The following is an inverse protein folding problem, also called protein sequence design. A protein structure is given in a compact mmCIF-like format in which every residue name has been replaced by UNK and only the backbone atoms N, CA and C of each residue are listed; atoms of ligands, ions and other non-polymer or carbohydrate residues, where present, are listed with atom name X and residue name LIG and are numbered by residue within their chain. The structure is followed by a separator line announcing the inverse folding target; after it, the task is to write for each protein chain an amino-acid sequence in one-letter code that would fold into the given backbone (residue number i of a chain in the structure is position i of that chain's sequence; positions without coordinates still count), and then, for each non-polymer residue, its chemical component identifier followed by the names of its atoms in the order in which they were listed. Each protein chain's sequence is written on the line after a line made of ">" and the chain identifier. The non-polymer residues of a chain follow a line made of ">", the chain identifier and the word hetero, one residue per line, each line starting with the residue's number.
data_IF_698122187496
#
_entry.id   IF_698122187496
#
_cell.length_a   1.000
_cell.length_b   1.000
_cell.length_c   1.000
_cell.angle_alpha   90.00
_cell.angle_beta   90.00
_cell.angle_gamma   90.00
#
_symmetry.space_group_name_H-M   'P 1'
#
loop_
_entity.id
_entity.type
_entity.pdbx_description
1 polymer ?
#
# COMPACT_ATOMS: atom_id res chain seq x y z
N UNK A 1 0.11 17.18 -4.59
CA UNK A 1 1.57 16.74 -3.64
C UNK A 1 2.35 16.38 -4.38
N UNK A 2 3.81 16.39 -4.70
CA UNK A 2 4.55 15.45 -5.44
C UNK A 2 4.60 13.99 -5.07
N UNK A 3 4.61 12.67 -5.96
CA UNK A 3 4.26 11.47 -5.66
C UNK A 3 5.44 11.10 -6.47
N UNK A 4 6.25 10.03 -5.74
CA UNK A 4 7.13 9.35 -6.14
C UNK A 4 6.58 7.90 -7.22
N UNK A 5 5.60 7.70 -6.98
CA UNK A 5 4.77 6.72 -7.84
C UNK A 5 4.60 7.19 -9.67
N UNK A 6 4.73 8.23 -9.77
CA UNK A 6 4.73 9.41 -10.72
C UNK A 6 5.38 8.56 -11.85
N UNK A 7 6.85 8.18 -11.22
CA UNK A 7 7.97 7.36 -12.05
C UNK A 7 7.51 6.21 -13.16
N UNK A 8 6.82 5.48 -12.19
CA UNK A 8 6.22 4.30 -12.78
C UNK A 8 4.93 4.31 -13.69
N UNK A 9 4.43 5.38 -13.33
CA UNK A 9 3.26 5.59 -14.67
C UNK A 9 4.05 6.62 -16.04
N UNK A 10 4.83 7.36 -15.62
CA UNK A 10 5.85 7.57 -16.99
C UNK A 10 6.94 6.59 -17.84
N UNK A 11 7.16 5.63 -16.70
CA UNK A 11 7.46 4.32 -17.52
C UNK A 11 7.20 3.25 -18.12
N UNK A 12 5.58 3.37 -17.81
CA UNK A 12 4.64 2.51 -18.27
C UNK A 12 4.29 3.07 -19.57
N UNK A 13 4.12 4.87 -19.70
CA UNK A 13 3.38 5.26 -20.96
C UNK A 13 4.69 5.18 -21.89
N UNK A 14 5.95 4.88 -21.85
CA UNK A 14 7.02 5.04 -22.31
C UNK A 14 7.22 3.80 -23.26
N UNK A 15 6.76 2.56 -22.02
CA UNK A 15 6.72 1.18 -22.89
C UNK A 15 6.47 0.72 -24.19
N UNK A 16 7.28 0.27 -24.85
CA UNK A 16 6.78 -0.07 -25.83
C UNK A 16 5.24 -1.60 -25.88
N UNK A 17 5.57 -2.30 -24.42
CA UNK A 17 5.08 -3.36 -23.69
C UNK A 17 3.73 -2.96 -23.40
N UNK A 18 3.39 -1.55 -23.17
CA UNK A 18 2.46 -1.02 -22.63
C UNK A 18 0.82 -1.99 -22.72
N UNK A 19 0.24 -2.26 -21.60
CA UNK A 19 -1.27 -2.89 -21.73
C UNK A 19 -1.87 -1.40 -20.80
N UNK A 20 -2.99 -1.43 -20.93
CA UNK A 20 -4.32 -0.64 -20.15
C UNK A 20 -3.78 -0.50 -18.62
N UNK A 21 -3.21 0.33 -18.12
CA UNK A 21 -2.93 0.44 -16.83
C UNK A 21 -3.93 0.50 -15.42
N UNK A 22 -4.12 -0.41 -14.59
CA UNK A 22 -5.33 -0.61 -13.67
C UNK A 22 -4.49 -0.16 -12.20
N UNK A 23 -5.15 1.07 -12.01
CA UNK A 23 -4.45 1.71 -10.86
C UNK A 23 -4.97 1.01 -9.45
N UNK A 24 -4.93 0.18 -8.49
CA UNK A 24 -5.12 -0.40 -7.44
C UNK A 24 -4.76 0.03 -6.07
N UNK A 25 -5.21 -0.13 -5.14
CA UNK A 25 -4.87 0.43 -3.51
C UNK A 25 -6.29 0.77 -2.91
N UNK A 26 -6.40 0.60 -1.96
CA UNK A 26 -7.35 1.17 -0.83
C UNK A 26 -8.34 2.80 -1.31
N UNK A 27 -8.94 2.66 -0.74
CA UNK A 27 -9.92 4.57 -0.92
C UNK A 27 -9.32 5.37 -0.05
N UNK A 28 -9.38 6.38 -1.13
CA UNK A 28 -8.72 7.75 -0.95
C UNK A 28 -6.55 7.91 -0.82
N UNK A 29 -6.19 7.00 -1.27
CA UNK A 29 -4.88 6.94 -1.12
C UNK A 29 -4.39 7.53 -2.85
N UNK A 30 -4.96 8.52 -3.46
CA UNK A 30 -4.97 9.13 -4.13
C UNK A 30 -4.97 8.96 -6.19
N UNK A 31 -5.53 7.54 -6.24
CA UNK A 31 -5.99 7.04 -7.46
C UNK A 31 -6.08 8.11 -8.79
N UNK A 32 -7.26 8.50 -8.26
CA UNK A 32 -8.16 10.02 -9.08
C UNK A 32 -6.95 10.86 -9.21
N UNK A 33 -6.29 11.77 -8.05
CA UNK A 33 -5.70 12.76 -8.47
C UNK A 33 -4.14 12.49 -9.20
N UNK A 34 -3.56 11.01 -9.18
CA UNK A 34 -2.45 10.54 -10.01
C UNK A 34 -3.07 10.29 -11.12
N UNK A 35 -3.50 9.89 -11.90
CA UNK A 35 -4.13 9.55 -12.73
C UNK A 35 -4.71 11.25 -13.58
N UNK A 36 -5.50 12.03 -12.87
CA UNK A 36 -5.60 13.67 -13.52
C UNK A 36 -4.43 13.96 -13.68
N UNK A 37 -2.90 14.14 -12.69
CA UNK A 37 -1.85 14.92 -12.43
C UNK A 37 -1.34 14.26 -14.05
N UNK A 38 -0.99 12.98 -14.13
CA UNK A 38 -0.34 12.69 -15.28
C UNK A 38 -0.92 13.12 -16.11
N UNK A 39 -2.27 13.45 -16.50
CA UNK A 39 -3.10 13.95 -17.85
C UNK A 39 -2.71 15.40 -17.90
N UNK A 40 -2.51 16.46 -17.11
CA UNK A 40 -2.51 17.35 -16.76
C UNK A 40 -1.27 17.97 -17.19
N UNK A 41 -0.17 17.10 -17.32
CA UNK A 41 1.17 17.26 -17.41
C UNK A 41 1.50 16.60 -19.12
N UNK A 42 1.07 15.40 -19.54
CA UNK A 42 1.34 14.98 -20.72
C UNK A 42 0.52 14.65 -21.58
N UNK A 43 -1.01 14.83 -21.12
CA UNK A 43 -1.99 15.09 -22.26
C UNK A 43 -2.92 16.16 -21.84
N UNK A 44 -2.48 17.07 -21.69
CA UNK A 44 -3.75 18.46 -21.23
C UNK A 44 -4.80 18.86 -22.14
N UNK A 45 -4.73 18.93 -23.52
CA UNK A 45 -5.84 18.93 -24.56
C UNK A 45 -6.29 17.29 -24.83
N UNK A 46 -5.57 16.78 -24.46
CA UNK A 46 -5.93 14.80 -25.15
C UNK A 46 -6.15 14.01 -24.21
N UNK A 47 -7.11 14.80 -23.11
CA UNK A 47 -7.75 13.53 -22.70
C UNK A 47 -8.96 13.52 -22.45
N UNK A 48 -9.37 12.07 -22.36
CA UNK A 48 -10.90 11.79 -22.30
C UNK A 48 -11.25 10.84 -21.01
N UNK A 49 -11.87 11.99 -19.82
CA UNK A 49 -12.29 11.29 -18.55
C UNK A 49 -13.60 10.42 -18.30
N UNK A 50 -14.02 9.70 -18.29
CA UNK A 50 -14.81 9.28 -17.67
C UNK A 50 -14.95 8.62 -16.32
N UNK A 51 -16.12 8.82 -15.78
CA UNK A 51 -16.49 8.47 -14.14
C UNK A 51 -17.59 7.92 -14.43
N UNK A 52 -17.55 6.17 -14.02
CA UNK A 52 -18.36 5.29 -14.48
C UNK A 52 -19.48 5.53 -12.86
N UNK A 53 -19.16 5.84 -11.92
CA UNK A 53 -20.04 6.13 -10.77
C UNK A 53 -20.94 7.51 -10.64
N UNK A 54 -20.50 8.42 -11.77
CA UNK A 54 -21.36 9.74 -12.08
C UNK A 54 -22.24 9.54 -13.39
N UNK A 55 -21.99 8.84 -13.75
CA UNK A 55 -22.05 8.54 -15.72
C UNK A 55 -23.54 7.24 -15.62
N UNK A 56 -24.66 7.71 -15.07
CA UNK A 56 -25.18 6.07 -15.13
C UNK A 56 -25.73 6.16 -17.00
N UNK A 57 -26.02 7.09 -17.48
CA UNK A 57 -26.44 6.82 -18.98
C UNK A 57 -25.19 5.99 -19.95
N UNK A 58 -23.61 6.17 -19.39
CA UNK A 58 -22.70 5.89 -20.26
C UNK A 58 -22.61 4.53 -19.86
N UNK A 59 -22.82 4.16 -17.79
CA UNK A 59 -22.83 2.47 -17.62
C UNK A 59 -24.00 1.75 -18.35
N UNK A 60 -25.11 1.96 -18.73
CA UNK A 60 -26.49 1.67 -19.72
C UNK A 60 -25.70 1.41 -20.95
N UNK A 61 -25.54 2.21 -21.59
CA UNK A 61 -25.18 2.20 -22.58
C UNK A 61 -23.62 1.18 -22.88
N UNK A 62 -22.80 0.89 -22.59
CA UNK A 62 -21.81 -0.37 -21.94
C UNK A 62 -22.45 -1.58 -21.72
N UNK A 63 -23.71 -1.26 -21.25
CA UNK A 63 -24.48 -2.99 -20.88
C UNK A 63 -24.87 -3.46 -22.26
N UNK A 64 -25.09 -2.37 -23.32
CA UNK A 64 -25.67 -2.68 -24.57
C UNK A 64 -24.84 -2.67 -25.82
N UNK A 65 -23.70 -2.59 -25.27
CA UNK A 65 -23.03 -2.17 -26.93
C UNK A 65 -22.16 -3.32 -26.92
N UNK A 66 -21.56 -3.87 -28.54
CA UNK A 66 -20.44 -4.28 -28.66
C UNK A 66 -19.39 -4.18 -27.74
N UNK A 67 -18.46 -5.24 -27.42
CA UNK A 67 -17.67 -4.19 -26.13
C UNK A 67 -16.29 -4.45 -27.16
N UNK A 68 -16.00 -4.60 -28.82
CA UNK A 68 -14.81 -4.31 -29.64
C UNK A 68 -14.21 -3.05 -29.05
N UNK A 69 -13.33 -2.72 -29.42
CA UNK A 69 -12.66 -1.45 -29.15
C UNK A 69 -13.14 -0.22 -29.86
N UNK A 70 -13.93 -0.44 -31.22
CA UNK A 70 -14.37 0.72 -32.45
C UNK A 70 -15.24 1.05 -31.42
N UNK A 71 -16.70 0.24 -31.15
CA UNK A 71 -17.56 0.86 -30.11
C UNK A 71 -17.68 1.38 -29.17
N UNK A 72 -16.87 0.75 -28.37
CA UNK A 72 -16.23 1.66 -27.01
C UNK A 72 -15.86 2.94 -27.09
N UNK A 73 -14.70 3.25 -28.00
CA UNK A 73 -14.22 4.35 -28.67
C UNK A 73 -15.24 5.41 -28.95
N UNK A 74 -16.32 4.97 -30.36
CA UNK A 74 -17.12 5.63 -30.54
C UNK A 74 -18.28 5.80 -29.34
N UNK A 75 -18.48 4.91 -28.78
CA UNK A 75 -19.92 5.34 -27.83
C UNK A 75 -19.05 6.15 -26.68
N UNK A 76 -17.38 6.33 -25.99
CA UNK A 76 -17.46 7.37 -25.11
C UNK A 76 -17.15 8.88 -26.28
N UNK A 77 -16.40 8.81 -27.15
CA UNK A 77 -16.39 10.25 -28.13
C UNK A 77 -17.94 10.56 -28.53
N UNK A 78 -18.97 10.18 -28.50
CA UNK A 78 -20.36 10.50 -28.67
C UNK A 78 -20.47 11.28 -27.61
N UNK A 79 -20.81 10.93 -26.25
CA UNK A 79 -20.75 10.64 -25.05
C UNK A 79 -20.85 11.82 -24.13
N UNK A 80 -18.77 12.48 -24.94
CA UNK A 80 -17.89 13.30 -24.31
C UNK A 80 -17.61 14.29 -25.30
N UNK A 81 -18.42 14.12 -26.37
CA UNK A 81 -17.77 15.20 -27.47
C UNK A 81 -16.46 15.22 -28.08
N UNK A 82 -15.49 14.48 -27.23
CA UNK A 82 -14.38 14.12 -27.97
C UNK A 82 -13.48 13.01 -28.36
N UNK A 83 -12.86 13.70 -29.65
CA UNK A 83 -12.20 12.59 -30.56
C UNK A 83 -10.77 12.38 -29.82
N UNK A 84 -11.26 10.97 -29.74
CA UNK A 84 -10.27 9.64 -29.65
C UNK A 84 -9.22 9.16 -30.40
N UNK A 85 -7.94 9.48 -29.98
CA UNK A 85 -6.86 9.09 -31.29
C UNK A 85 -5.89 7.88 -30.67
N UNK A 86 -5.80 7.37 -31.39
CA UNK A 86 -4.23 5.75 -30.95
C UNK A 86 -3.19 7.62 -30.83
N UNK A 87 -2.03 6.86 -29.99
CA UNK A 87 -0.62 7.86 -29.99
C UNK A 87 -0.70 9.33 -29.60
N UNK A 88 -2.39 9.65 -29.16
CA UNK A 88 -2.71 10.70 -28.97
C UNK A 88 -3.03 11.31 -27.70
N UNK A 89 -4.32 10.11 -27.36
CA UNK A 89 -5.19 10.51 -26.69
C UNK A 89 -4.80 9.50 -25.33
N UNK A 90 -5.13 10.29 -24.45
CA UNK A 90 -5.35 9.28 -23.14
C UNK A 90 -6.84 9.32 -22.43
N UNK A 91 -7.23 8.07 -22.32
CA UNK A 91 -8.32 7.72 -22.12
C UNK A 91 -8.75 6.93 -20.36
N UNK A 92 -9.18 7.68 -19.78
CA UNK A 92 -9.24 7.74 -18.29
C UNK A 92 -10.64 6.41 -17.64
N UNK A 93 -10.78 5.45 -17.41
CA UNK A 93 -11.99 4.75 -16.29
C UNK A 93 -11.37 5.27 -15.23
N UNK A 94 -12.55 5.58 -14.42
CA UNK A 94 -12.42 6.34 -13.17
C UNK A 94 -13.88 5.58 -12.66
N UNK A 95 -12.88 4.76 -11.51
CA UNK A 95 -14.68 3.95 -10.42
C UNK A 95 -15.36 2.75 -11.13
N UNK A 96 -14.36 2.07 -12.36
CA UNK A 96 -14.25 1.35 -13.19
C UNK A 96 -15.07 -0.29 -12.88
N UNK A 97 -15.41 -0.49 -11.65
CA UNK A 97 -15.66 -1.61 -11.16
C UNK A 97 -17.31 -1.17 -11.19
N UNK A 98 -17.80 -0.11 -11.33
CA UNK A 98 -19.42 0.61 -11.40
C UNK A 98 -19.85 -0.22 -12.92
N UNK A 99 -18.79 -0.63 -13.97
CA UNK A 99 -19.38 -0.90 -15.20
C UNK A 99 -18.35 -1.81 -15.64
N UNK A 100 -18.49 -2.97 -14.92
CA UNK A 100 -18.42 -4.72 -15.34
C UNK A 100 -17.55 -4.43 -16.94
N UNK A 101 -18.45 -4.18 -17.82
CA UNK A 101 -18.30 -4.53 -18.96
C UNK A 101 -17.24 -3.63 -19.25
N UNK A 102 -17.06 -2.33 -19.16
CA UNK A 102 -16.18 -1.23 -19.05
C UNK A 102 -14.48 -1.56 -18.75
N UNK A 103 -14.85 -2.53 -17.20
CA UNK A 103 -13.63 -3.50 -17.41
C UNK A 103 -12.81 -4.42 -18.38
N UNK A 104 -14.42 -5.63 -18.71
CA UNK A 104 -13.72 -6.03 -19.93
C UNK A 104 -13.82 -5.51 -21.04
N UNK A 105 -13.49 -4.24 -21.23
CA UNK A 105 -13.32 -3.72 -22.60
C UNK A 105 -11.64 -3.49 -22.51
N UNK A 106 -10.96 -3.18 -21.74
CA UNK A 106 -9.61 -3.33 -21.70
C UNK A 106 -9.31 -4.29 -22.21
N UNK A 107 -9.56 -5.10 -22.28
CA UNK A 107 -9.09 -6.49 -23.40
C UNK A 107 -9.01 -5.90 -24.68
N UNK A 108 -10.12 -5.97 -25.18
CA UNK A 108 -10.23 -5.75 -26.45
C UNK A 108 -9.54 -3.85 -26.66
N UNK A 109 -9.56 -3.09 -26.16
CA UNK A 109 -8.91 -2.11 -26.23
C UNK A 109 -7.23 -2.15 -26.00
N UNK A 110 -6.58 -3.37 -25.28
CA UNK A 110 -5.17 -3.67 -25.49
C UNK A 110 -4.88 -4.70 -26.98
N UNK A 111 -6.24 -5.14 -27.72
CA UNK A 111 -5.44 -5.88 -28.64
C UNK A 111 -5.81 -5.14 -29.63
N UNK A 112 -6.84 -4.44 -30.26
CA UNK A 112 -7.11 -3.81 -31.11
C UNK A 112 -7.23 -2.80 -31.39
N UNK A 113 -6.42 -1.71 -30.11
CA UNK A 113 -6.04 -0.57 -30.43
C UNK A 113 -4.70 -0.20 -29.19
N UNK A 114 -3.82 -1.27 -29.47
CA UNK A 114 -2.41 -0.54 -28.97
C UNK A 114 -1.69 0.40 -28.62
N UNK A 115 -1.71 1.16 -29.22
CA UNK A 115 -1.66 2.74 -29.40
C UNK A 115 -2.31 3.49 -28.35
N UNK A 116 -3.45 3.30 -28.30
CA UNK A 116 -4.34 3.87 -26.77
C UNK A 116 -3.82 3.68 -25.59
N UNK A 117 -3.52 4.80 -25.09
CA UNK A 117 -3.27 5.67 -23.39
C UNK A 117 -4.34 5.15 -23.09
N UNK A 118 -4.23 4.27 -22.52
CA UNK A 118 -5.48 3.96 -21.43
C UNK A 118 -5.07 3.58 -19.83
N UNK A 119 -5.95 4.60 -19.07
CA UNK A 119 -5.85 4.37 -17.43
C UNK A 119 -7.12 4.13 -16.94
N UNK A 120 -7.19 3.27 -15.70
CA UNK A 120 -8.17 2.86 -15.42
C UNK A 120 -8.12 3.09 -13.62
N UNK A 121 -8.97 3.58 -12.95
CA UNK A 121 -9.03 3.12 -11.72
C UNK A 121 -10.41 2.64 -11.17
N UNK A 122 -10.11 1.84 -9.74
CA UNK A 122 -11.15 1.50 -9.25
C UNK A 122 -11.07 1.11 -7.87
N UNK A 123 -11.50 1.14 -6.79
CA UNK A 123 -11.68 0.93 -4.80
C UNK A 123 -12.46 -0.66 -5.41
N UNK A 124 -11.82 -1.58 -4.51
CA UNK A 124 -12.41 -2.67 -4.30
C UNK A 124 -12.39 -3.61 -5.70
N UNK A 125 -11.39 -3.29 -7.04
CA UNK A 125 -11.92 -4.42 -8.16
C UNK A 125 -11.62 -5.50 -7.64
N UNK A 126 -10.71 -6.21 -6.80
CA UNK A 126 -10.44 -7.64 -6.61
C UNK A 126 -11.53 -8.21 -5.39
N UNK A 127 -12.70 -7.14 -5.22
CA UNK A 127 -13.96 -7.83 -4.78
C UNK A 127 -15.32 -7.54 -5.82
N UNK A 128 -15.36 -6.68 -6.74
CA UNK A 128 -15.91 -6.93 -7.86
C UNK A 128 -15.73 -8.00 -8.82
N UNK A 129 -15.22 -8.63 -8.71
CA UNK A 129 -14.46 -9.74 -9.88
C UNK A 129 -15.08 -11.42 -8.78
N UNK A 130 -15.35 -11.17 -7.87
CA UNK A 130 -15.98 -12.54 -6.82
C UNK A 130 -17.64 -12.03 -6.94
N UNK A 131 -17.92 -11.06 -7.36
CA UNK A 131 -19.30 -11.47 -7.40
C UNK A 131 -20.12 -12.24 -8.21
N UNK A 132 -20.47 -13.50 -7.87
CA UNK A 132 -21.69 -14.38 -8.69
C UNK A 132 -22.87 -13.93 -8.77
N UNK A 133 -23.06 -13.29 -9.58
CA UNK A 133 -24.97 -12.80 -9.96
C UNK A 133 -25.86 -14.22 -9.57
N UNK A 134 -26.45 -13.73 -8.84
CA UNK A 134 -27.82 -15.06 -9.05
C UNK A 134 -28.44 -14.90 -10.30
N UNK A 135 -28.72 -16.24 -11.11
CA UNK A 135 -29.33 -16.72 -12.02
C UNK A 135 -30.80 -16.26 -11.52
N UNK A 136 -30.58 -15.29 -12.75
CA UNK A 136 -32.29 -14.82 -12.97
C UNK A 136 -33.01 -15.66 -14.17
N UNK A 137 -33.99 -16.20 -14.05
CA UNK A 137 -34.67 -17.31 -14.62
C UNK A 137 -35.37 -15.77 -16.06
N UNK A 138 -34.87 -15.76 -17.26
CA UNK A 138 -35.15 -15.27 -18.22
C UNK A 138 -33.95 -14.89 -18.89
N UNK A 139 -34.04 -15.50 -20.52
CA UNK A 139 -32.94 -15.22 -21.75
C UNK A 139 -32.81 -13.90 -22.25
N UNK A 140 -31.65 -13.53 -21.62
CA UNK A 140 -31.11 -12.44 -21.53
C UNK A 140 -29.41 -12.47 -21.55
N UNK A 141 -28.59 -12.04 -22.60
CA UNK A 141 -26.71 -12.45 -22.66
C UNK A 141 -26.31 -12.06 -21.24
N UNK A 142 -26.21 -13.10 -20.67
CA UNK A 142 -25.27 -12.98 -19.34
C UNK A 142 -24.29 -11.88 -19.19
N UNK A 143 -24.50 -10.72 -18.64
CA UNK A 143 -23.21 -9.87 -18.99
C UNK A 143 -22.52 -10.88 -18.01
N UNK A 144 -21.41 -11.37 -18.01
CA UNK A 144 -20.10 -12.05 -17.39
C UNK A 144 -19.36 -11.39 -17.98
N UNK A 145 -18.84 -10.13 -16.81
CA UNK A 145 -17.71 -9.33 -16.79
C UNK A 145 -16.73 -10.60 -17.03
N UNK A 146 -15.79 -10.37 -17.91
CA UNK A 146 -14.23 -11.40 -17.90
C UNK A 146 -13.33 -10.22 -17.38
N UNK A 147 -12.77 -10.98 -16.33
CA UNK A 147 -11.49 -9.68 -16.04
C UNK A 147 -10.64 -9.98 -17.12
N UNK A 148 -9.80 -8.93 -17.58
CA UNK A 148 -8.56 -9.22 -18.88
C UNK A 148 -7.58 -9.49 -18.20
N UNK A 149 -7.54 -10.54 -18.00
CA UNK A 149 -6.27 -11.33 -17.87
C UNK A 149 -5.31 -11.19 -18.80
N UNK A 150 -3.90 -10.91 -18.04
CA UNK A 150 -2.85 -10.53 -19.54
C UNK A 150 -2.97 -9.93 -20.06
N UNK A 151 -3.78 -8.92 -20.24
CA UNK A 151 -4.41 -7.89 -21.01
C UNK A 151 -4.21 -6.00 -20.97
N UNK A 152 -4.08 -6.82 -19.15
CA UNK A 152 -3.52 -5.03 -18.26
C UNK A 152 -2.38 -4.81 -17.33
N UNK A 153 -2.10 -4.52 -17.20
CA UNK A 153 -0.54 -3.65 -16.23
C UNK A 153 -1.34 -3.46 -14.82
N UNK A 154 -0.85 -3.57 -13.51
CA UNK A 154 -1.36 -3.17 -12.46
C UNK A 154 -0.22 -2.38 -11.69
N UNK A 155 -0.82 -1.17 -11.28
CA UNK A 155 -0.25 -0.51 -10.30
C UNK A 155 -0.87 -0.10 -8.94
N UNK A 156 0.24 -0.91 -7.61
CA UNK A 156 -0.47 -0.60 -6.30
C UNK A 156 -0.10 0.77 -6.28
N UNK A 157 -1.39 1.60 -5.70
CA UNK A 157 -1.23 2.66 -5.03
C UNK A 157 -1.37 3.01 -3.51
N UNK A 158 -0.01 3.16 -2.80
CA UNK A 158 0.24 3.57 -1.53
C UNK A 158 -0.07 4.69 -0.75
N UNK A 159 -0.75 4.41 0.53
CA UNK A 159 -0.19 6.02 1.49
C UNK A 159 0.81 6.54 1.19
N UNK A 160 1.51 8.11 1.45
CA UNK A 160 2.17 8.72 1.40
C UNK A 160 3.57 7.97 1.80
N UNK A 161 4.78 7.95 1.42
CA UNK A 161 5.83 7.37 2.28
C UNK A 161 6.25 8.91 3.27
N UNK A 162 7.33 8.46 3.86
CA UNK A 162 7.57 9.52 4.51
C UNK A 162 8.61 10.53 3.76
N UNK A 163 9.56 10.30 2.55
CA UNK A 163 9.33 10.91 1.98
C UNK A 163 8.58 11.88 0.92
N UNK A 164 7.23 10.96 0.56
CA UNK A 164 6.69 11.89 0.04
C UNK A 164 5.84 12.75 1.24
N UNK A 165 5.69 12.34 2.19
CA UNK A 165 5.65 13.49 3.57
C UNK A 165 6.39 14.91 3.52
N UNK A 166 7.64 14.55 3.65
CA UNK A 166 8.55 15.56 3.45
C UNK A 166 8.48 16.71 2.48
N UNK A 167 8.71 15.92 1.25
CA UNK A 167 7.87 16.93 0.01
C UNK A 167 6.55 17.65 0.32
N UNK A 168 5.82 16.49 -0.09
CA UNK A 168 4.13 17.60 1.06
C UNK A 168 4.51 18.48 2.01
N UNK A 169 5.15 18.30 2.72
CA UNK A 169 5.14 19.35 3.89
C UNK A 169 5.83 20.82 3.71
N UNK A 170 6.73 20.74 2.18
CA UNK A 170 8.23 21.74 2.08
C UNK A 170 9.83 21.53 2.93
N UNK A 171 10.04 20.42 3.21
CA UNK A 171 11.04 20.08 3.67
C UNK A 171 12.11 18.95 2.98
N UNK A 172 11.91 18.74 2.02
CA UNK A 172 12.44 18.42 0.48
C UNK A 172 13.78 18.60 0.99
N UNK A 173 14.73 19.29 1.66
CA UNK A 173 16.19 19.73 1.45
C UNK A 173 16.16 18.80 2.61
N UNK A 174 15.80 17.91 3.42
CA UNK A 174 16.19 16.92 4.61
C UNK A 174 16.36 15.31 3.26
N UNK A 175 15.91 15.69 2.62
CA UNK A 175 15.77 14.18 1.62
C UNK A 175 17.49 14.31 0.75
N UNK A 176 17.79 15.38 0.63
CA UNK A 176 18.87 15.91 -0.06
C UNK A 176 20.45 15.13 0.46
N UNK A 177 20.17 15.30 1.66
CA UNK A 177 20.83 15.19 3.25
C UNK A 177 21.51 13.05 2.97
N UNK A 178 19.65 12.17 3.23
CA UNK A 178 19.79 10.93 2.89
C UNK A 178 19.88 10.54 1.68
N UNK A 179 19.78 11.33 0.56
CA UNK A 179 19.84 10.55 -0.68
C UNK A 179 21.54 10.61 -0.89
N UNK A 180 22.62 11.69 -0.53
CA UNK A 180 23.63 11.94 -0.81
C UNK A 180 24.80 11.00 0.56
N UNK A 181 23.85 10.27 1.35
CA UNK A 181 24.67 9.85 2.60
C UNK A 181 25.38 10.82 3.37
N UNK A 182 25.00 11.82 3.68
CA UNK A 182 25.65 13.17 4.26
C UNK A 182 25.28 13.24 5.99
N UNK A 183 26.33 11.74 6.32
CA UNK A 183 26.26 11.53 7.63
C UNK A 183 26.71 12.27 8.60
N UNK A 184 27.26 13.27 8.81
CA UNK A 184 27.36 14.45 9.46
C UNK A 184 26.26 15.62 9.76
N UNK A 185 25.90 15.81 8.30
CA UNK A 185 25.37 16.60 8.48
C UNK A 185 23.45 15.97 9.27
N UNK A 186 23.69 14.52 8.65
CA UNK A 186 22.08 13.67 9.22
C UNK A 186 21.85 14.00 10.40
N UNK A 187 23.49 13.65 11.32
CA UNK A 187 23.57 13.76 12.23
C UNK A 187 23.63 14.56 13.41
N UNK A 188 23.75 15.72 12.53
CA UNK A 188 23.57 17.61 13.42
C UNK A 188 22.35 17.88 13.12
N UNK A 189 21.47 17.19 11.94
CA UNK A 189 20.26 17.68 11.89
C UNK A 189 19.16 15.98 12.76
N UNK A 190 19.73 15.05 13.31
CA UNK A 190 18.83 14.45 13.73
C UNK A 190 17.95 14.32 14.17
N UNK A 191 18.00 15.63 15.50
CA UNK A 191 17.12 16.34 16.46
C UNK A 191 15.74 16.85 15.33
N UNK A 192 15.68 17.34 14.15
CA UNK A 192 14.67 17.74 13.46
C UNK A 192 14.41 16.52 12.57
N UNK A 193 14.94 15.77 12.04
CA UNK A 193 14.66 14.39 11.59
C UNK A 193 14.06 13.38 12.62
N UNK A 194 14.08 13.27 13.51
CA UNK A 194 12.91 12.74 14.49
C UNK A 194 12.15 13.41 14.84
N UNK A 195 11.64 14.56 15.17
CA UNK A 195 10.42 15.88 14.93
C UNK A 195 9.68 15.64 14.07
N UNK A 196 10.26 15.48 12.68
CA UNK A 196 9.53 15.29 11.12
C UNK A 196 9.33 14.24 10.91
N UNK A 197 10.03 12.98 11.65
CA UNK A 197 9.11 11.31 12.00
C UNK A 197 8.24 11.46 12.75
N UNK A 198 8.34 11.39 14.52
CA UNK A 198 7.24 12.33 14.83
C UNK A 198 6.20 12.32 14.49
N UNK A 199 6.11 13.15 13.59
CA UNK A 199 4.80 14.15 13.02
C UNK A 199 4.32 13.48 12.00
N UNK A 200 5.02 12.66 11.26
CA UNK A 200 4.69 11.65 10.18
C UNK A 200 3.93 10.27 11.03
N UNK A 201 4.39 9.87 11.78
CA UNK A 201 4.05 8.51 12.79
C UNK A 201 2.74 8.90 13.07
N UNK A 202 2.03 10.25 13.31
CA UNK A 202 0.75 10.60 13.60
C UNK A 202 -0.03 11.07 13.07
N UNK A 203 0.70 11.74 11.51
CA UNK A 203 -0.64 12.50 10.62
C UNK A 203 -0.48 11.13 9.53
N UNK A 204 0.32 10.23 9.30
CA UNK A 204 0.54 8.77 8.58
C UNK A 204 0.53 9.65 6.81
N UNK A 205 0.70 8.64 5.69
CA UNK A 205 0.74 8.97 4.78
C UNK A 205 -0.99 8.83 3.54
N UNK A 206 -1.98 8.94 4.70
CA UNK A 206 -3.40 9.14 3.89
C UNK A 206 -3.18 11.12 3.32
N UNK A 207 -3.84 10.74 1.59
CA UNK A 207 -3.11 12.34 1.21
C UNK A 207 -3.92 13.39 1.78
N UNK A 208 -5.03 13.11 2.29
CA UNK A 208 -6.50 14.38 2.89
C UNK A 208 -5.52 14.76 4.30
N UNK A 209 -5.17 13.48 4.99
CA UNK A 209 -4.48 14.18 6.36
C UNK A 209 -3.15 14.92 6.02
N UNK A 210 -2.38 14.53 5.56
CA UNK A 210 -1.13 14.87 4.61
C UNK A 210 -1.40 16.32 4.07
N UNK A 211 -2.48 16.70 3.78
CA UNK A 211 -3.04 18.12 2.57
C UNK A 211 -3.01 18.97 3.93
N UNK A 212 -4.38 18.24 4.88
CA UNK A 212 -4.89 19.37 6.53
C UNK A 212 -3.62 19.81 6.75
N UNK A 213 -2.33 18.63 6.87
CA UNK A 213 -1.53 18.93 7.91
C UNK A 213 -0.60 19.93 7.20
N UNK A 214 0.02 19.68 5.85
CA UNK A 214 0.52 20.57 5.14
C UNK A 214 0.44 22.07 5.19
N UNK A 215 -0.95 22.80 5.11
CA UNK A 215 -1.61 23.67 4.91
C UNK A 215 -1.72 24.28 6.57
N UNK A 216 -1.97 23.46 7.03
CA UNK A 216 -2.06 24.17 8.95
C UNK A 216 -1.29 23.43 9.55
N UNK A 217 -0.07 22.81 9.67
CA UNK A 217 0.07 22.29 10.75
C UNK A 217 -0.43 22.12 12.08
N UNK A 218 -1.72 21.54 12.03
CA UNK A 218 -2.05 21.46 13.05
C UNK A 218 -2.54 19.94 12.99
N UNK A 219 -1.99 19.57 14.04
CA UNK A 219 -2.95 17.97 14.06
C UNK A 219 -3.75 17.25 14.69
N UNK A 220 -4.71 18.08 15.22
CA UNK A 220 -5.83 18.31 15.49
C UNK A 220 -7.01 18.00 14.79
N UNK A 221 -6.45 19.06 13.16
CA UNK A 221 -7.19 18.99 11.85
C UNK A 221 -6.67 17.40 11.25
N UNK A 222 -5.56 17.31 11.33
CA UNK A 222 -4.97 16.27 10.96
C UNK A 222 -6.03 14.76 11.56
N UNK A 223 -5.67 14.68 12.77
CA UNK A 223 -6.60 13.85 13.39
C UNK A 223 -8.08 13.71 13.05
N UNK A 224 -8.75 14.77 12.81
CA UNK A 224 -10.53 15.28 12.04
C UNK A 224 -10.05 14.19 10.89
N UNK A 225 -9.17 14.86 9.58
CA UNK A 225 -9.32 14.06 8.59
C UNK A 225 -9.29 12.20 8.48
N UNK A 226 -8.54 11.89 9.69
CA UNK A 226 -8.33 10.85 9.56
C UNK A 226 -9.15 9.88 10.26
N UNK A 227 -9.93 10.29 11.35
CA UNK A 227 -11.28 10.26 11.94
C UNK A 227 -12.26 10.16 10.81
N UNK A 228 -12.52 10.48 9.92
CA UNK A 228 -13.15 11.03 8.86
C UNK A 228 -13.04 10.02 7.71
N UNK A 229 -11.75 9.63 7.19
CA UNK A 229 -11.75 8.26 6.53
C UNK A 229 -12.18 7.32 7.18
N UNK A 230 -11.50 6.86 8.21
CA UNK A 230 -12.17 5.86 8.71
C UNK A 230 -13.68 5.31 9.07
N UNK A 231 -14.26 6.72 9.37
CA UNK A 231 -15.78 6.62 9.20
C UNK A 231 -16.14 6.61 7.81
N UNK A 232 -16.00 6.71 6.75
CA UNK A 232 -15.99 6.76 5.43
C UNK A 232 -15.67 4.89 5.23
N UNK A 233 -14.51 4.58 5.41
CA UNK A 233 -14.40 2.77 5.54
C UNK A 233 -15.35 2.26 5.82
N UNK A 234 -16.01 2.56 7.45
CA UNK A 234 -16.90 1.83 7.77
C UNK A 234 -18.16 1.96 7.08
N UNK A 235 -18.83 3.17 6.75
CA UNK A 235 -19.81 3.15 5.55
C UNK A 235 -19.78 2.24 4.44
N UNK A 236 -18.34 2.12 4.00
CA UNK A 236 -18.27 1.21 2.69
C UNK A 236 -17.92 -0.22 3.25
N UNK A 237 -17.97 -0.90 4.35
CA UNK A 237 -18.18 -2.05 4.55
C UNK A 237 -20.03 -2.52 4.36
N UNK A 238 -20.02 -1.32 5.17
CA UNK A 238 -21.63 -1.52 5.00
C UNK A 238 -22.31 -1.60 3.79
N UNK A 239 -21.93 -0.98 2.76
CA UNK A 239 -22.03 -0.57 1.45
C UNK A 239 -21.82 -2.10 0.70
N UNK A 240 -20.76 -2.61 0.49
CA UNK A 240 -20.33 -3.66 0.18
C UNK A 240 -20.27 -5.25 0.75
N UNK A 241 -20.35 -4.84 2.04
CA UNK A 241 -20.44 -6.60 2.54
C UNK A 241 -22.06 -6.93 1.71
N UNK A 242 -21.64 -8.47 1.56
CA UNK A 242 -22.61 -8.90 1.13
C UNK A 242 -23.85 -9.57 1.95
N UNK A 243 -23.98 -9.46 2.91
CA UNK A 243 -24.52 -9.73 4.15
C UNK A 243 -24.43 -9.03 5.85
N UNK A 244 -25.26 -9.22 6.29
CA UNK A 244 -24.85 -8.32 7.45
C UNK A 244 -23.81 -9.13 8.55
N UNK A 245 -23.83 -10.59 8.46
CA UNK A 245 -22.68 -11.46 9.00
C UNK A 245 -21.03 -10.84 8.81
N UNK A 246 -21.09 -10.80 7.18
CA UNK A 246 -20.03 -10.71 6.81
C UNK A 246 -19.51 -8.95 7.49
N UNK A 247 -20.43 -8.32 7.62
CA UNK A 247 -20.54 -7.01 8.01
C UNK A 247 -19.91 -7.06 9.37
N UNK A 248 -20.32 -7.62 9.95
CA UNK A 248 -20.42 -7.69 11.54
C UNK A 248 -18.13 -8.36 11.86
N UNK A 249 -18.11 -9.30 11.49
CA UNK A 249 -17.00 -9.57 11.08
C UNK A 249 -15.27 -8.82 10.44
N UNK A 250 -16.04 -8.07 9.35
CA UNK A 250 -15.12 -6.90 8.53
C UNK A 250 -15.13 -6.19 10.46
N UNK A 251 -15.73 -5.95 10.67
CA UNK A 251 -16.02 -4.70 11.70
C UNK A 251 -14.71 -5.48 12.89
N UNK A 252 -15.08 -6.24 13.03
CA UNK A 252 -14.48 -7.04 14.61
C UNK A 252 -13.19 -7.28 13.94
N UNK A 253 -12.74 -7.69 12.82
CA UNK A 253 -11.01 -7.84 12.35
C UNK A 253 -10.57 -6.22 12.41
N UNK A 254 -11.08 -5.59 11.63
CA UNK A 254 -10.89 -4.17 11.80
C UNK A 254 -10.16 -3.25 12.57
N UNK A 255 -11.16 -3.32 13.81
CA UNK A 255 -10.93 -2.65 14.89
C UNK A 255 -10.55 -3.88 15.78
N UNK A 256 -10.07 -4.04 15.66
CA UNK A 256 -9.09 -4.90 16.77
C UNK A 256 -7.77 -5.18 16.15
N UNK A 257 -7.34 -4.71 15.23
CA UNK A 257 -5.84 -4.43 14.51
C UNK A 257 -5.10 -3.81 15.73
N UNK A 258 -5.36 -2.80 16.20
CA UNK A 258 -4.51 -1.83 17.21
C UNK A 258 -4.12 -2.94 18.69
N UNK A 259 -5.20 -3.71 19.15
CA UNK A 259 -5.44 -4.06 20.38
C UNK A 259 -4.32 -5.50 19.79
N UNK A 260 -4.60 -5.89 18.91
CA UNK A 260 -4.14 -7.51 18.40
C UNK A 260 -2.38 -6.90 18.64
N UNK A 261 -1.50 -5.72 17.70
CA UNK A 261 -0.32 -5.14 17.32
C UNK A 261 0.16 -4.51 19.17
N UNK A 262 -0.82 -4.37 20.13
CA UNK A 262 -0.18 -3.69 21.43
C UNK A 262 0.38 -4.89 22.41
N UNK A 263 -0.06 -6.33 21.77
CA UNK A 263 0.33 -6.95 22.64
C UNK A 263 1.93 -7.43 22.38
N UNK A 264 2.35 -8.33 23.31
CA UNK A 264 4.06 -8.40 23.46
C UNK A 264 4.34 -9.10 21.99
N UNK A 265 3.63 -10.83 22.23
CA UNK A 265 3.63 -10.93 20.84
C UNK A 265 2.60 -10.93 20.15
N UNK A 266 2.88 -9.87 19.25
CA UNK A 266 1.87 -8.99 17.80
C UNK A 266 1.55 -10.51 17.05
N UNK A 267 1.64 -11.28 17.00
CA UNK A 267 0.65 -13.04 16.45
C UNK A 267 -0.97 -12.51 16.50
N UNK A 268 -1.69 -12.39 14.93
CA UNK A 268 -3.01 -12.29 15.28
C UNK A 268 -3.41 -13.65 15.48
N UNK A 269 -4.30 -13.34 16.54
CA UNK A 269 -5.09 -14.41 17.84
C UNK A 269 -6.88 -14.21 17.07
N UNK A 270 -7.31 -15.14 16.38
CA UNK A 270 -8.90 -14.91 16.27
C UNK A 270 -9.92 -15.13 17.95
N UNK A 271 -9.03 -15.95 18.32
CA UNK A 271 -10.10 -16.18 19.70
C UNK A 271 -9.79 -14.48 20.62
N UNK A 272 -9.45 -13.77 20.28
CA UNK A 272 -9.34 -12.18 20.61
C UNK A 272 -10.79 -11.05 20.20
N UNK A 273 -10.52 -11.67 19.21
CA UNK A 273 -12.00 -11.33 18.43
C UNK A 273 -13.48 -11.60 19.08
N UNK A 274 -13.64 -12.74 20.00
CA UNK A 274 -14.38 -12.96 20.57
C UNK A 274 -14.10 -14.50 20.72
N UNK A 275 -14.72 -14.94 22.20
CA UNK A 275 -14.58 -16.26 22.45
C UNK A 275 -15.04 -17.22 21.77
N UNK A 276 -14.18 -18.56 21.82
CA UNK A 276 -14.57 -19.45 20.54
C UNK A 276 -14.52 -19.25 18.97
N UNK A 277 -13.87 -18.12 18.50
CA UNK A 277 -13.47 -17.73 17.05
C UNK A 277 -12.18 -18.41 16.66
N UNK A 278 -13.00 -19.13 15.84
CA UNK A 278 -11.89 -19.90 14.55
C UNK A 278 -11.61 -19.42 13.18
N UNK A 279 -10.36 -19.08 12.97
CA UNK A 279 -9.60 -18.78 11.51
C UNK A 279 -10.64 -18.76 10.59
N UNK A 280 -11.20 -19.89 10.12
CA UNK A 280 -12.41 -20.04 8.82
C UNK A 280 -13.35 -19.38 8.72
N UNK A 281 -14.37 -18.84 10.37
CA UNK A 281 -15.10 -18.23 10.11
C UNK A 281 -14.93 -16.57 9.41
N UNK A 282 -13.49 -16.37 9.80
CA UNK A 282 -12.93 -14.90 9.50
C UNK A 282 -12.24 -14.85 8.01
N UNK A 283 -11.77 -15.81 7.58
CA UNK A 283 -11.46 -15.73 6.02
C UNK A 283 -11.70 -15.11 4.99
N UNK A 284 -13.05 -15.07 4.68
CA UNK A 284 -13.83 -13.97 3.55
C UNK A 284 -13.90 -12.81 4.16
N UNK A 285 -13.44 -11.91 5.43
CA UNK A 285 -13.73 -10.97 5.89
C UNK A 285 -12.15 -10.33 6.01
N UNK A 286 -11.01 -10.85 6.05
CA UNK A 286 -9.67 -10.72 5.95
C UNK A 286 -9.24 -10.75 4.67
N UNK A 287 -9.92 -11.86 3.66
CA UNK A 287 -9.35 -11.97 2.48
C UNK A 287 -10.05 -10.37 1.87
N UNK A 288 -11.26 -9.89 2.08
CA UNK A 288 -12.01 -8.71 1.80
C UNK A 288 -11.08 -7.76 2.48
N UNK A 289 -10.59 -7.48 3.26
CA UNK A 289 -9.73 -6.32 3.79
C UNK A 289 -8.55 -6.25 3.20
N UNK A 290 -7.94 -7.37 3.14
CA UNK A 290 -6.64 -7.62 1.74
C UNK A 290 -6.52 -7.10 0.19
N UNK A 291 -8.06 -7.58 -0.23
CA UNK A 291 -8.47 -7.37 -1.56
C UNK A 291 -8.70 -5.88 -1.95
N UNK A 292 -9.00 -5.00 -0.73
CA UNK A 292 -9.28 -3.90 -0.37
C UNK A 292 -8.15 -2.82 -0.21
N UNK A 293 -7.07 -3.57 -0.01
CA UNK A 293 -5.80 -2.80 0.28
C UNK A 293 -5.70 -2.04 1.44
N UNK A 294 -6.23 -2.55 2.57
CA UNK A 294 -6.27 -2.45 3.55
C UNK A 294 -5.23 -2.67 5.10
N UNK A 295 -4.88 -3.48 4.85
CA UNK A 295 -4.36 -4.30 5.38
C UNK A 295 -3.07 -5.45 4.59
N UNK A 296 -2.30 -5.38 5.30
CA UNK A 296 -1.34 -6.70 5.32
C UNK A 296 -1.01 -7.33 6.03
N UNK A 297 -0.98 -8.68 5.76
CA UNK A 297 -0.60 -10.06 6.58
C UNK A 297 1.17 -9.95 6.14
N UNK A 298 1.92 -10.19 7.09
CA UNK A 298 2.86 -10.51 8.06
C UNK A 298 3.51 -11.74 7.82
N UNK A 299 4.15 -12.78 7.05
CA UNK A 299 3.93 -14.45 7.31
C UNK A 299 5.03 -14.42 8.43
N UNK A 300 5.23 -15.77 9.10
CA UNK A 300 6.51 -16.34 9.80
C UNK A 300 6.89 -16.83 8.60
N UNK A 301 8.30 -16.70 8.99
CA UNK A 301 9.56 -17.93 8.31
C UNK A 301 10.23 -19.05 8.95
N UNK A 302 9.64 -19.67 9.01
CA UNK A 302 11.11 -21.03 9.78
C UNK A 302 11.25 -22.08 8.61
N UNK A 303 12.60 -22.75 8.34
CA UNK A 303 13.42 -21.59 8.20
C UNK A 303 13.34 -20.36 7.68
N UNK A 304 14.51 -19.27 7.73
CA UNK A 304 14.49 -18.60 6.64
C UNK A 304 15.52 -19.32 5.53
N UNK A 305 14.65 -19.31 4.62
CA UNK A 305 15.93 -20.17 3.49
C UNK A 305 15.00 -19.78 1.97
N UNK A 306 15.82 -19.77 0.91
CA UNK A 306 15.40 -18.74 -0.53
C UNK A 306 14.89 -19.68 -1.29
N UNK A 307 13.64 -19.73 -1.82
CA UNK A 307 13.15 -18.56 -1.52
C UNK A 307 11.87 -18.53 -0.41
N UNK A 308 11.75 -17.08 0.26
CA UNK A 308 11.54 -17.33 1.60
C UNK A 308 9.93 -17.74 1.36
N UNK A 309 9.25 -16.88 0.58
CA UNK A 309 7.82 -17.11 0.00
C UNK A 309 7.44 -18.66 0.12
N UNK A 310 8.41 -19.78 -0.04
CA UNK A 310 8.05 -21.01 0.55
C UNK A 310 8.25 -21.57 1.55
N UNK A 311 8.51 -21.05 2.23
CA UNK A 311 9.07 -21.43 4.08
C UNK A 311 8.25 -20.33 5.07
N UNK A 312 6.82 -19.74 4.32
CA UNK A 312 5.85 -18.92 4.46
C UNK A 312 4.89 -20.11 5.65
N UNK A 313 4.65 -19.49 6.86
CA UNK A 313 3.78 -20.44 7.98
C UNK A 313 2.64 -19.84 7.65
N UNK A 314 1.27 -19.96 6.93
CA UNK A 314 0.01 -19.20 6.76
C UNK A 314 -0.72 -19.11 7.75
N UNK A 315 -0.35 -20.31 8.92
CA UNK A 315 -1.36 -20.17 10.22
C UNK A 315 -0.68 -19.02 11.08
N UNK A 316 0.40 -18.41 10.97
CA UNK A 316 1.35 -17.38 11.89
C UNK A 316 1.13 -16.09 10.83
N UNK A 317 0.45 -15.03 11.56
CA UNK A 317 1.00 -14.31 10.55
C UNK A 317 0.79 -12.84 11.92
N UNK A 318 1.22 -11.70 11.27
CA UNK A 318 0.95 -10.35 12.48
C UNK A 318 -0.07 -9.69 11.18
N UNK A 319 -0.99 -9.08 11.02
CA UNK A 319 -1.86 -8.11 10.61
C UNK A 319 -2.06 -6.80 11.04
N UNK A 320 -1.33 -5.97 10.11
CA UNK A 320 -0.96 -4.76 9.87
C UNK A 320 -1.76 -3.75 9.18
N UNK A 321 -2.07 -2.40 9.71
CA UNK A 321 -2.96 -1.68 8.89
C UNK A 321 -2.08 -1.30 6.94
N UNK A 322 -2.44 -0.28 6.27
CA UNK A 322 -2.17 0.03 5.02
C UNK A 322 -1.80 1.32 5.71
N UNK A 323 -1.75 2.13 6.71
CA UNK A 323 -1.10 3.62 7.17
C UNK A 323 -0.94 3.60 8.30
N UNK A 324 0.12 4.14 9.15
CA UNK A 324 0.52 4.17 10.61
C UNK A 324 0.03 5.30 11.26
N UNK A 325 -0.41 6.48 10.95
CA UNK A 325 -1.51 7.52 11.23
C UNK A 325 -3.16 7.20 11.57
N UNK A 326 -3.90 6.19 10.70
CA UNK A 326 -4.67 5.40 10.62
C UNK A 326 -5.05 4.55 11.83
N UNK A 327 -3.54 3.85 11.95
CA UNK A 327 -3.64 2.95 13.24
C UNK A 327 -3.23 3.75 14.69
N UNK A 328 -3.09 5.23 14.31
CA UNK A 328 -2.69 6.01 15.67
C UNK A 328 -4.05 6.58 15.88
N UNK A 329 -4.88 6.78 14.79
CA UNK A 329 -6.31 7.13 15.25
C UNK A 329 -6.92 6.39 15.69
N UNK A 330 -7.06 4.93 15.26
CA UNK A 330 -8.08 4.03 15.76
C UNK A 330 -7.52 3.98 17.43
N UNK A 331 -6.71 4.00 17.66
CA UNK A 331 -5.44 3.47 19.11
C UNK A 331 -5.60 5.07 19.58
N UNK A 332 -6.88 6.38 19.25
CA UNK A 332 -7.09 7.25 19.92
C UNK A 332 -5.85 8.18 20.57
N UNK A 333 -4.54 7.47 19.76
CA UNK A 333 -3.16 8.22 20.28
C UNK A 333 -2.91 9.86 20.18
N UNK A 334 -2.59 10.09 21.68
CA UNK A 334 -2.80 11.85 21.40
C UNK A 334 -1.39 12.58 21.05
N UNK A 335 -1.51 13.06 20.16
CA UNK A 335 -0.84 14.08 19.82
C UNK A 335 0.70 14.09 20.60
N UNK A 336 0.14 14.88 21.81
CA UNK A 336 1.56 15.45 23.23
C UNK A 336 1.69 13.85 23.70
N UNK A 337 1.34 12.59 23.43
CA UNK A 337 2.12 11.42 23.59
C UNK A 337 3.02 10.80 22.73
N UNK A 338 2.58 10.84 21.47
CA UNK A 338 4.07 10.37 20.56
C UNK A 338 4.93 11.85 20.56
N UNK A 339 4.80 13.04 20.54
CA UNK A 339 5.36 14.16 20.35
C UNK A 339 6.24 14.46 21.43
N UNK A 340 5.78 14.40 22.53
CA UNK A 340 6.77 14.60 23.54
C UNK A 340 7.34 13.35 24.25
N UNK A 341 6.64 12.22 24.12
CA UNK A 341 7.15 10.88 24.83
C UNK A 341 6.12 11.04 26.04
N UNK A 342 6.45 9.79 26.62
CA UNK A 342 6.13 9.09 28.01
C UNK A 342 6.56 7.94 28.16
N UNK A 343 6.89 7.61 29.47
CA UNK A 343 7.83 5.95 29.46
C UNK A 343 5.96 5.40 29.38
N UNK A 344 4.89 5.74 29.84
CA UNK A 344 3.42 4.98 29.55
C UNK A 344 3.74 4.36 28.21
N UNK A 345 3.79 4.90 26.93
CA UNK A 345 3.92 4.69 25.59
C UNK A 345 4.67 3.70 24.82
N UNK A 346 5.79 2.80 25.62
CA UNK A 346 6.83 2.19 25.38
C UNK A 346 6.38 1.46 24.38
N UNK A 347 5.32 0.40 24.79
CA UNK A 347 4.70 -1.15 24.21
C UNK A 347 4.15 -0.34 22.84
N UNK A 348 3.28 0.19 22.64
CA UNK A 348 2.27 0.72 21.66
C UNK A 348 3.91 1.43 20.43
N UNK A 349 4.63 2.15 20.89
CA UNK A 349 5.60 2.93 19.97
C UNK A 349 6.56 1.83 19.62
N UNK A 350 6.62 0.41 20.00
CA UNK A 350 6.67 -0.45 18.97
C UNK A 350 6.06 -1.08 18.19
N UNK A 351 4.89 -0.98 17.87
CA UNK A 351 3.35 -1.23 16.97
C UNK A 351 3.68 -0.67 15.90
N UNK A 352 3.71 1.19 16.49
CA UNK A 352 3.82 1.88 15.71
C UNK A 352 5.36 1.85 15.13
N UNK A 353 6.43 2.10 14.94
CA UNK A 353 7.72 1.64 14.47
C UNK A 353 7.63 -0.22 13.72
N UNK A 354 7.19 -0.81 14.26
CA UNK A 354 6.97 -2.30 12.73
C UNK A 354 5.98 -1.80 11.77
N UNK A 355 4.70 -0.88 11.96
CA UNK A 355 3.74 -0.55 11.14
C UNK A 355 4.22 0.29 10.32
N UNK A 356 5.58 1.55 10.56
CA UNK A 356 6.23 2.21 9.71
C UNK A 356 7.17 1.72 8.95
N UNK A 357 7.71 0.98 9.64
CA UNK A 357 9.13 -0.39 8.43
C UNK A 357 8.49 -0.44 7.56
N UNK A 358 7.10 -1.54 7.90
CA UNK A 358 6.24 -2.20 7.07
C UNK A 358 5.71 -1.60 5.79
N UNK A 359 5.47 -0.30 6.18
CA UNK A 359 4.36 0.56 4.99
C UNK A 359 5.62 0.47 4.44
N UNK A 360 6.90 1.39 4.89
CA UNK A 360 7.97 1.80 4.24
C UNK A 360 8.57 0.79 3.10
N UNK A 361 8.63 -0.44 3.34
CA UNK A 361 9.04 -1.69 2.64
C UNK A 361 7.59 -2.01 1.89
N UNK A 362 6.62 -1.76 1.89
CA UNK A 362 5.50 -2.12 0.91
C UNK A 362 4.98 -1.26 0.18
N UNK A 363 5.70 0.25 0.21
CA UNK A 363 5.57 1.56 -0.55
C UNK A 363 7.00 0.87 -1.62
N UNK A 364 7.93 0.44 -1.55
CA UNK A 364 9.43 -0.16 -1.89
C UNK A 364 8.74 -1.27 -2.62
N UNK A 365 7.86 -2.02 -2.65
CA UNK A 365 7.59 -2.97 -3.26
C UNK A 365 8.40 -4.56 -2.66
N UNK A 366 8.99 -3.69 -1.45
CA UNK A 366 9.69 -4.81 -0.79
C UNK A 366 8.90 -6.22 -0.26
N UNK A 367 8.72 -7.41 -0.24
CA UNK A 367 8.21 -8.57 0.39
C UNK A 367 8.81 -8.61 1.37
N UNK A 368 8.61 -8.78 3.11
CA UNK A 368 9.14 -9.22 4.08
C UNK A 368 8.64 -10.21 5.11
N UNK A 369 9.03 -11.26 6.14
CA UNK A 369 8.54 -11.84 6.34
C UNK A 369 8.92 -11.80 8.36
N UNK A 370 8.42 -12.32 9.22
CA UNK A 370 8.82 -12.26 10.55
C UNK A 370 9.64 -13.32 10.66
N UNK A 371 10.47 -13.93 11.54
CA UNK A 371 11.33 -14.69 12.27
C UNK A 371 10.67 -15.04 13.73
N UNK A 372 10.34 -16.19 14.00
CA UNK A 372 10.55 -16.90 15.22
C UNK A 372 11.02 -18.27 15.26
N UNK A 373 11.81 -18.56 15.88
CA UNK A 373 12.30 -20.00 16.28
C UNK A 373 11.31 -20.84 16.98
N UNK A 374 11.12 -22.14 16.46
CA UNK A 374 10.11 -23.20 16.56
C UNK A 374 9.95 -23.42 18.16
N UNK A 375 11.41 -23.02 19.08
CA UNK A 375 11.35 -23.13 20.40
C UNK A 375 12.63 -21.72 20.92
N UNK A 376 11.14 -21.13 21.93
CA UNK A 376 11.85 -20.13 22.27
C UNK A 376 10.85 -18.48 21.97
N UNK A 377 11.22 -17.42 22.41
CA UNK A 377 10.61 -16.74 22.79
C UNK A 377 11.32 -15.50 21.94
N UNK A 378 12.29 -15.61 20.94
CA UNK A 378 13.24 -14.88 20.30
C UNK A 378 12.04 -14.46 18.63
N UNK A 379 12.23 -13.49 18.13
CA UNK A 379 10.84 -12.78 17.31
C UNK A 379 12.05 -11.75 17.12
N UNK A 380 12.29 -11.88 15.11
CA UNK A 380 13.28 -11.10 14.77
C UNK A 380 11.95 -10.21 13.68
N UNK A 381 11.54 -8.84 13.92
CA UNK A 381 10.91 -7.98 13.22
C UNK A 381 10.67 -8.01 11.78
N UNK A 382 11.43 -8.19 11.00
CA UNK A 382 11.69 -8.63 9.83
C UNK A 382 12.56 -9.36 8.82
N UNK A 383 12.55 -10.24 8.45
CA UNK A 383 13.22 -11.10 7.06
C UNK A 383 12.83 -10.38 5.36
N UNK A 384 13.97 -10.35 5.17
CA UNK A 384 13.86 -9.35 3.81
C UNK A 384 14.99 -10.61 2.56
N UNK A 385 14.40 -11.06 1.67
CA UNK A 385 14.94 -11.45 0.34
C UNK A 385 15.44 -10.26 -0.79
N UNK A 386 16.71 -10.14 -0.55
CA UNK A 386 17.14 -9.50 -1.90
C UNK A 386 17.74 -10.12 -2.91
N UNK A 387 17.70 -10.36 -3.93
CA UNK A 387 18.56 -11.18 -5.06
C UNK A 387 18.91 -12.24 -4.44
N UNK A 388 19.97 -12.98 -4.61
CA UNK A 388 20.15 -14.03 -3.45
C UNK A 388 20.93 -14.33 -2.18
N UNK A 389 20.33 -13.18 -1.71
CA UNK A 389 20.73 -13.44 -0.14
C UNK A 389 19.23 -12.67 0.43
N UNK A 390 18.92 -12.84 1.95
CA UNK A 390 18.05 -13.17 3.24
C UNK A 390 18.70 -12.11 4.07
N UNK A 391 17.66 -10.50 4.17
CA UNK A 391 18.37 -9.56 5.48
C UNK A 391 17.81 -9.50 6.30
N UNK A 392 18.27 -10.13 7.34
CA UNK A 392 17.35 -9.78 8.93
C UNK A 392 17.17 -7.98 8.95
N UNK A 393 16.24 -7.23 9.40
CA UNK A 393 16.01 -6.43 10.45
C UNK A 393 15.42 -6.14 11.33
N UNK A 394 16.07 -5.44 12.25
CA UNK A 394 15.64 -4.89 13.77
C UNK A 394 15.09 -3.95 13.54
N UNK A 395 13.63 -4.04 14.41
CA UNK A 395 13.31 -2.39 14.22
C UNK A 395 12.89 -2.12 15.54
N UNK A 396 13.46 -0.63 16.33
CA UNK A 396 13.51 -0.59 17.77
C UNK A 396 13.08 0.99 17.66
N UNK A 397 12.05 1.19 18.37
CA UNK A 397 11.18 2.26 18.16
C UNK A 397 12.00 3.55 19.35
N UNK A 398 13.12 3.62 20.01
CA UNK A 398 13.82 4.06 20.83
C UNK A 398 15.56 4.16 20.60
N UNK A 399 16.12 4.68 21.23
CA UNK A 399 17.74 4.70 21.56
C UNK A 399 18.38 3.43 21.81
N UNK A 400 18.01 2.88 22.59
CA UNK A 400 17.96 1.34 23.25
C UNK A 400 17.98 -0.11 22.12
N UNK A 401 19.24 -0.50 21.20
CA UNK A 401 19.45 -1.19 20.49
C UNK A 401 19.43 -2.73 20.90
N UNK A 402 19.55 -3.35 22.46
CA UNK A 402 20.05 -4.63 22.58
C UNK A 402 18.94 -5.11 22.02
N UNK A 403 19.42 -6.03 20.58
CA UNK A 403 18.76 -7.13 20.19
C UNK A 403 18.88 -8.56 20.39
N UNK A 404 18.35 -8.97 21.45
CA UNK A 404 18.93 -11.09 21.71
C UNK A 404 18.41 -12.02 20.45
N UNK A 405 17.31 -11.38 19.46
CA UNK A 405 17.10 -12.15 18.46
C UNK A 405 17.56 -12.14 17.28
N UNK A 406 17.75 -10.50 17.07
CA UNK A 406 18.90 -10.04 15.65
C UNK A 406 20.31 -10.91 15.63
N UNK A 407 20.78 -10.91 16.97
CA UNK A 407 21.92 -11.90 17.55
C UNK A 407 21.50 -13.24 17.34
N UNK A 408 20.90 -14.06 17.98
CA UNK A 408 20.69 -15.69 17.87
C UNK A 408 20.16 -15.74 16.26
N UNK A 409 19.71 -14.57 15.81
CA UNK A 409 19.35 -15.15 13.98
C UNK A 409 20.69 -15.08 13.40
N UNK A 410 21.70 -14.29 13.67
CA UNK A 410 22.86 -13.79 13.05
C UNK A 410 24.09 -15.28 13.31
N UNK A 411 23.62 -15.71 14.58
CA UNK A 411 24.46 -16.76 14.97
C UNK A 411 24.53 -17.90 14.04
N UNK A 412 22.85 -18.31 14.00
CA UNK A 412 22.07 -19.44 13.56
C UNK A 412 21.90 -19.54 12.25
N UNK A 413 22.22 -18.27 11.39
CA UNK A 413 21.91 -17.93 9.75
C UNK A 413 23.52 -17.74 9.47
N UNK A 414 23.99 -16.77 9.86
CA UNK A 414 24.95 -16.11 9.35
C UNK A 414 25.22 -15.57 8.04
N UNK A 415 23.70 -14.23 7.98
CA UNK A 415 23.42 -13.62 6.92
C UNK A 415 24.67 -12.50 6.15
N UNK A 416 25.01 -12.48 4.94
CA UNK A 416 26.04 -11.68 4.30
C UNK A 416 26.16 -10.34 5.07
N UNK A 417 24.55 -9.36 5.47
CA UNK A 417 24.51 -7.74 6.12
C UNK A 417 22.82 -8.68 6.65
N UNK A 418 23.86 -7.34 8.35
CA UNK A 418 22.30 -7.39 8.85
C UNK A 418 21.86 -6.09 9.45
N UNK A 419 20.70 -5.81 9.56
CA UNK A 419 20.00 -4.40 9.18
C UNK A 419 19.57 -4.08 10.91
N UNK A 420 20.09 -2.86 11.45
CA UNK A 420 19.13 -2.45 12.49
C UNK A 420 18.53 -1.04 12.10
N UNK A 421 17.15 -0.96 12.72
CA UNK A 421 16.52 0.52 12.25
C UNK A 421 16.29 1.18 13.99
N UNK A 422 16.26 2.32 13.96
CA UNK A 422 16.24 3.13 15.50
C UNK A 422 16.21 4.52 15.27
N UNK A 423 16.19 5.37 16.43
CA UNK A 423 16.11 6.73 16.54
C UNK A 423 17.77 6.85 16.38
N UNK A 424 18.63 6.10 16.71
CA UNK A 424 20.13 6.50 16.73
C UNK A 424 20.70 6.86 15.62
N UNK A 425 21.98 7.28 15.40
CA UNK A 425 23.02 7.86 14.38
C UNK A 425 22.80 6.95 13.17
N UNK A 426 23.47 7.08 12.19
CA UNK A 426 23.64 5.93 11.06
C UNK A 426 25.11 5.60 11.21
N UNK A 427 25.15 4.45 11.08
CA UNK A 427 26.58 4.02 11.14
C UNK A 427 26.74 2.99 10.45
N UNK A 428 27.13 3.13 9.01
CA UNK A 428 27.17 2.09 7.93
C UNK A 428 28.25 1.15 8.09
N UNK A 429 29.52 1.37 8.98
CA UNK A 429 30.29 0.20 8.83
C UNK A 429 30.19 -0.95 10.04
N UNK A 430 29.12 -0.31 10.97
CA UNK A 430 28.29 -1.08 11.90
C UNK A 430 27.96 -2.41 11.50
N UNK A 431 28.52 -3.30 12.22
CA UNK A 431 27.53 -4.58 11.82
C UNK A 431 26.94 -5.28 13.48
N UNK A 432 25.29 -5.21 13.59
CA UNK A 432 24.70 -4.62 12.12
C UNK A 432 24.25 -3.36 11.74
N UNK A 433 24.65 -3.11 10.45
CA UNK A 433 24.23 -1.37 9.96
C UNK A 433 23.43 -1.24 10.98
N UNK A 434 23.55 -0.10 11.77
CA UNK A 434 22.42 0.59 11.83
C UNK A 434 21.79 1.98 10.91
N UNK A 435 20.50 1.90 10.73
CA UNK A 435 19.93 2.71 9.88
C UNK A 435 18.90 3.53 10.34
N UNK A 436 19.39 5.03 10.71
CA UNK A 436 17.88 5.63 11.72
C UNK A 436 16.55 5.25 10.83
N UNK A 437 15.70 5.48 11.73
CA UNK A 437 14.20 5.04 10.82
C UNK A 437 13.57 6.19 10.14
N UNK A 438 14.59 7.33 10.05
CA UNK A 438 13.39 8.48 8.94
C UNK A 438 15.04 8.24 7.77
N UNK A 439 15.63 7.10 7.52
CA UNK A 439 16.26 6.46 6.20
C UNK A 439 16.25 5.20 5.99
N UNK A 440 15.24 4.62 6.54
CA UNK A 440 14.90 2.95 6.08
C UNK A 440 14.85 2.87 4.67
N UNK A 441 14.12 4.00 4.04
CA UNK A 441 14.02 3.81 2.33
C UNK A 441 15.47 3.42 1.88
N UNK A 442 16.72 4.08 2.46
CA UNK A 442 17.96 3.38 1.73
C UNK A 442 17.95 1.93 2.02
N UNK A 443 17.14 1.35 3.18
CA UNK A 443 17.83 0.02 3.07
C UNK A 443 16.89 -0.46 1.96
N UNK A 444 15.82 -0.71 1.55
CA UNK A 444 14.68 -1.25 0.67
C UNK A 444 15.45 -0.96 -0.90
N UNK A 445 16.25 0.69 -1.27
CA UNK A 445 17.01 0.72 -1.93
C UNK A 445 18.33 0.26 -2.60
N UNK A 446 18.57 0.11 -1.57
CA UNK A 446 20.15 -0.69 -1.77
C UNK A 446 19.66 -2.59 -1.67
N UNK A 447 18.96 -2.87 -1.39
CA UNK A 447 18.30 -4.25 -1.42
C UNK A 447 17.89 -4.61 -3.03
N UNK A 448 17.15 -3.68 -3.49
CA UNK A 448 16.51 -3.43 -4.62
C UNK A 448 17.59 -3.18 -5.79
N UNK A 449 18.65 -2.41 -5.61
CA UNK A 449 19.66 -2.26 -6.82
C UNK A 449 20.72 -3.77 -6.49
N UNK A 450 20.43 -4.21 -5.74
CA UNK A 450 21.38 -5.65 -6.05
C UNK A 450 20.54 -6.71 -6.21
N UNK A 451 19.59 -6.73 -7.30
CA UNK A 451 18.47 -7.70 -7.90
C UNK A 451 18.71 -7.47 -9.86
N UNK A 452 19.39 -6.12 -10.22
CA UNK A 452 19.30 -6.15 -11.56
C UNK A 452 20.24 -7.28 -12.19
N UNK A 453 19.70 -8.10 -12.31
CA UNK A 453 20.84 -8.94 -13.69
C UNK A 453 19.97 -8.83 -14.99
N UNK A 454 20.84 -8.27 -15.97
CA UNK A 454 20.47 -8.43 -17.10
C UNK A 454 21.27 -10.16 -18.30
N UNK A 455 20.66 -10.61 -19.16
CA UNK A 455 20.70 -11.35 -19.91
C UNK A 455 22.76 -11.44 -20.15
N UNK A 456 23.08 -10.28 -20.36
CA UNK A 456 24.06 -9.93 -20.87
C UNK A 456 25.13 -10.03 -19.62
N UNK A 457 24.93 -10.55 -18.70
CA UNK A 457 25.57 -10.67 -17.26
C UNK A 457 25.74 -11.86 -16.52
N UNK A 458 24.40 -12.93 -17.53
CA UNK A 458 25.14 -13.85 -17.56
C UNK A 458 26.21 -15.08 -18.25
#
# INVERSE_FOLDING_TARGET
>A
MKRDILVSIYDWERSRYRKPLILMGARQVGKTWLMTEFASQHYPKDTVYVNFMDNDLLRDQFTNINIDARFVVETISLATGKSIKEGKTLLIFDEIQESPRALTSLKFLCEEMPGLAVMAAGSLLGLSLNRKKKRGKGNQYTNKASFPVGKVDFLDIRPLTFREFLMAIGEDRYLDLIDRRDYKMIEIQRPVFVKLLKAYLFVGGMPEAVKVFSETRDFRLARKAQKDILLAYDKDFAKHAKNKYLLSKLRLLWNNIPAQLAKENKKFVYKSLRTGARAREYEEALQWLKDAGMVHQHFRVNPPRMPLRSYEDYSSFKLFMHDVGLLGAMSNLPAKTLLEGSDIFTNFNGSLTEQYVLQELVAANIASNYWTPDAGDAELDFVIQGGDNIYPLEAKAGINTKSKSLKLYRESFKPVKSYRTSLNEWHPDADPEEVPLYAIASIAKEIEDGNDITFDRL
#
